data_IF_672925792705
#
_entry.id   IF_672925792705
#
_cell.length_a   1.000
_cell.length_b   1.000
_cell.length_c   1.000
_cell.angle_alpha   90.00
_cell.angle_beta   90.00
_cell.angle_gamma   90.00
#
_symmetry.space_group_name_H-M   'P 1'
#
loop_
_entity.id
_entity.type
_entity.pdbx_description
1 polymer ?
#
# COMPACT_ATOMS: atom_id res chain seq x y z
N UNK A 1 0.99 28.95 11.23
CA UNK A 1 0.25 28.31 9.92
C UNK A 1 1.53 27.98 8.62
N UNK A 2 2.28 26.79 8.53
CA UNK A 2 2.91 26.67 7.27
C UNK A 2 2.32 26.50 5.86
N UNK A 3 2.61 27.36 4.98
CA UNK A 3 2.26 27.79 3.67
C UNK A 3 2.47 26.63 2.60
N UNK A 4 1.08 25.97 2.22
CA UNK A 4 1.04 24.97 1.36
C UNK A 4 1.16 26.15 0.05
N UNK A 5 2.53 25.42 -0.66
CA UNK A 5 2.53 26.74 -2.03
C UNK A 5 1.82 25.81 -3.00
N UNK A 6 0.65 26.32 -2.80
CA UNK A 6 0.02 25.56 -4.19
C UNK A 6 1.03 26.05 -5.36
N UNK A 7 1.53 25.16 -6.40
CA UNK A 7 2.32 25.12 -7.58
C UNK A 7 0.71 24.88 -8.45
N UNK A 8 0.85 26.20 -8.65
CA UNK A 8 -0.19 26.30 -10.41
C UNK A 8 0.30 26.01 -11.32
N UNK A 9 0.58 25.15 -12.16
CA UNK A 9 0.83 24.91 -13.40
C UNK A 9 -0.16 25.43 -14.33
N UNK A 10 -0.06 26.11 -14.73
CA UNK A 10 -0.36 27.06 -15.90
C UNK A 10 0.01 26.59 -16.80
N UNK A 11 -1.28 25.16 -17.79
CA UNK A 11 -1.00 24.93 -18.83
C UNK A 11 -0.76 25.68 -19.89
N UNK A 12 0.53 25.86 -20.57
CA UNK A 12 0.61 26.50 -21.51
C UNK A 12 0.04 25.69 -22.87
N UNK A 13 -1.00 25.98 -23.38
CA UNK A 13 -0.69 25.69 -25.28
C UNK A 13 -0.55 24.46 -25.54
N UNK A 14 -1.62 22.84 -25.37
CA UNK A 14 -1.05 21.77 -25.84
C UNK A 14 -2.17 21.96 -27.12
N UNK A 15 -2.23 22.69 -27.91
CA UNK A 15 -2.46 22.47 -29.82
C UNK A 15 -3.49 21.16 -29.49
N UNK A 16 -4.58 21.40 -29.39
CA UNK A 16 -5.39 20.39 -30.26
C UNK A 16 -5.77 21.07 -32.26
N UNK A 17 -4.66 20.86 -33.00
CA UNK A 17 -4.74 21.25 -34.55
C UNK A 17 -5.64 20.16 -35.10
N UNK A 18 -6.51 20.79 -34.80
CA UNK A 18 -8.04 20.03 -36.02
C UNK A 18 -9.08 21.17 -36.02
N UNK A 19 -8.66 21.84 -37.24
CA UNK A 19 -9.27 22.69 -38.20
C UNK A 19 -10.33 23.78 -37.65
N UNK A 20 -10.44 24.88 -37.81
CA UNK A 20 -11.22 26.04 -37.64
C UNK A 20 -11.42 27.06 -36.45
N UNK A 21 -10.58 28.31 -37.10
CA UNK A 21 -10.41 29.27 -36.86
C UNK A 21 -11.02 29.58 -35.03
N UNK A 22 -9.68 30.08 -34.38
CA UNK A 22 -9.27 30.06 -32.98
C UNK A 22 -9.38 31.66 -32.86
N UNK A 23 -10.51 32.34 -33.22
CA UNK A 23 -10.54 34.08 -32.69
C UNK A 23 -11.13 33.91 -31.35
N UNK A 24 -10.21 34.10 -30.26
CA UNK A 24 -9.73 34.46 -28.62
C UNK A 24 -9.96 33.22 -28.09
N UNK A 25 -9.41 33.30 -26.96
CA UNK A 25 -9.64 31.77 -25.78
C UNK A 25 -11.31 32.50 -25.60
N UNK A 26 -11.61 31.39 -25.67
CA UNK A 26 -13.06 31.18 -24.83
C UNK A 26 -13.33 31.18 -23.20
N UNK A 27 -13.75 32.76 -22.74
CA UNK A 27 -14.06 32.47 -21.36
C UNK A 27 -15.09 31.46 -20.92
N UNK A 28 -14.58 30.71 -19.19
CA UNK A 28 -15.30 30.09 -19.03
C UNK A 28 -15.00 28.34 -19.52
N UNK A 29 -13.96 28.00 -20.32
CA UNK A 29 -14.00 26.76 -20.67
C UNK A 29 -12.67 26.26 -20.22
N UNK A 30 -12.15 27.38 -19.13
CA UNK A 30 -10.74 27.12 -18.31
C UNK A 30 -10.92 25.81 -17.25
N UNK A 31 -9.72 24.86 -17.20
CA UNK A 31 -10.05 23.50 -16.58
C UNK A 31 -8.70 23.59 -15.45
N UNK A 32 -9.36 23.77 -14.39
CA UNK A 32 -8.28 23.70 -13.35
C UNK A 32 -8.20 22.37 -13.02
N UNK A 33 -7.16 21.90 -13.31
CA UNK A 33 -6.56 20.45 -12.29
C UNK A 33 -5.28 20.54 -11.37
N UNK A 34 -5.78 19.92 -9.82
CA UNK A 34 -4.89 20.39 -8.84
C UNK A 34 -4.04 18.12 -8.84
N UNK A 35 -2.97 18.40 -8.82
CA UNK A 35 -2.07 17.28 -8.29
C UNK A 35 -1.33 17.67 -7.44
N UNK A 36 -1.07 16.22 -6.19
CA UNK A 36 -0.28 15.94 -4.98
C UNK A 36 1.27 15.26 -5.75
N UNK A 37 2.21 16.35 -5.14
CA UNK A 37 3.20 15.98 -5.45
C UNK A 37 3.69 15.01 -3.45
N UNK A 38 4.15 14.06 -3.83
CA UNK A 38 4.31 13.12 -2.67
C UNK A 38 5.88 12.74 -2.50
N UNK A 39 6.99 13.19 -1.72
CA UNK A 39 7.97 12.99 -1.25
C UNK A 39 8.15 11.28 -0.31
N UNK A 40 8.33 10.44 -1.17
CA UNK A 40 8.64 9.20 -0.50
C UNK A 40 10.46 9.02 0.44
N UNK A 41 10.22 8.51 1.52
CA UNK A 41 11.57 8.60 1.97
C UNK A 41 11.31 7.05 2.84
N UNK A 42 12.33 6.30 2.67
CA UNK A 42 12.47 5.22 3.94
C UNK A 42 11.76 5.23 5.09
N UNK A 43 12.38 6.12 5.72
CA UNK A 43 12.10 6.65 6.98
C UNK A 43 10.51 7.22 7.39
N UNK A 44 10.03 7.52 6.59
CA UNK A 44 8.14 7.44 6.54
C UNK A 44 7.27 6.73 7.22
N UNK A 45 7.59 5.14 7.07
CA UNK A 45 7.49 4.11 7.19
C UNK A 45 8.17 3.42 8.58
N UNK A 46 7.53 3.21 9.53
CA UNK A 46 8.50 2.38 10.82
C UNK A 46 7.94 1.23 10.95
N UNK A 47 7.98 0.04 10.12
CA UNK A 47 7.83 -1.05 10.18
C UNK A 47 8.88 -1.91 11.77
N UNK A 48 8.03 -2.75 12.44
CA UNK A 48 8.04 -3.38 13.57
C UNK A 48 7.34 -5.19 13.59
N UNK A 49 8.06 -6.02 13.43
CA UNK A 49 7.73 -7.67 13.71
C UNK A 49 8.07 -8.42 14.61
N UNK A 50 6.70 -8.45 15.61
CA UNK A 50 7.19 -8.99 17.13
C UNK A 50 6.38 -10.51 16.90
N UNK A 51 7.35 -11.57 16.93
CA UNK A 51 6.94 -12.85 17.57
C UNK A 51 6.40 -13.36 18.92
N UNK A 52 5.42 -13.81 18.94
CA UNK A 52 4.34 -14.75 20.30
C UNK A 52 5.40 -15.17 20.72
N UNK A 53 5.65 -15.26 22.50
CA UNK A 53 6.34 -15.71 23.14
C UNK A 53 5.74 -16.90 23.66
N UNK A 54 6.10 -18.23 23.74
CA UNK A 54 5.40 -19.38 24.35
C UNK A 54 5.04 -20.30 23.68
N UNK A 55 4.62 -20.09 22.33
CA UNK A 55 4.27 -20.79 21.34
C UNK A 55 4.38 -22.23 21.53
N UNK A 56 3.80 -23.63 22.16
CA UNK A 56 4.00 -24.63 22.51
C UNK A 56 3.67 -25.46 21.15
N UNK A 57 4.58 -26.74 20.59
CA UNK A 57 4.15 -27.66 19.95
C UNK A 57 2.94 -28.84 20.05
N UNK A 58 2.57 -29.12 19.24
CA UNK A 58 1.13 -29.61 19.16
C UNK A 58 -0.15 -29.49 18.24
N UNK A 59 -1.35 -29.75 18.36
CA UNK A 59 -2.26 -29.38 17.89
C UNK A 59 -2.66 -27.94 18.36
N UNK A 60 -2.09 -27.17 17.53
CA UNK A 60 -2.84 -25.47 17.50
C UNK A 60 -4.07 -25.53 17.06
N UNK A 61 -4.71 -24.31 17.18
CA UNK A 61 -6.26 -23.96 16.75
C UNK A 61 -5.94 -23.19 15.53
N UNK A 62 -7.37 -23.13 14.62
CA UNK A 62 -7.30 -22.17 13.95
C UNK A 62 -7.35 -20.57 14.01
N UNK A 63 -6.46 -19.73 12.93
CA UNK A 63 -6.46 -18.11 13.68
C UNK A 63 -5.30 -18.27 14.97
N UNK A 64 -4.36 -18.75 15.38
CA UNK A 64 -3.84 -18.75 16.64
C UNK A 64 -2.79 -17.66 16.20
N UNK A 65 -2.68 -16.39 16.99
CA UNK A 65 -1.06 -15.60 17.00
C UNK A 65 -0.24 -15.99 17.16
N UNK A 66 0.74 -15.97 16.05
CA UNK A 66 2.55 -16.64 16.11
C UNK A 66 3.14 -15.28 15.96
N UNK A 67 2.84 -14.10 15.73
CA UNK A 67 3.69 -12.99 15.39
C UNK A 67 2.83 -11.60 15.10
N UNK A 68 2.87 -10.25 15.60
CA UNK A 68 2.30 -8.94 15.18
C UNK A 68 2.94 -8.07 14.49
N UNK A 69 2.56 -8.01 13.46
CA UNK A 69 3.15 -6.54 12.57
C UNK A 69 2.89 -5.55 12.72
N UNK A 70 3.62 -4.54 13.55
CA UNK A 70 3.07 -3.19 13.47
C UNK A 70 3.69 -2.12 12.62
N UNK A 71 3.01 -1.06 12.07
CA UNK A 71 3.37 -0.49 11.32
C UNK A 71 2.96 1.05 11.33
N UNK A 72 3.72 2.07 11.24
CA UNK A 72 3.64 3.28 11.79
C UNK A 72 3.99 4.53 10.87
N UNK A 73 3.61 5.59 10.44
CA UNK A 73 4.15 6.36 10.04
C UNK A 73 3.50 7.87 10.38
N UNK A 74 4.17 9.16 10.34
CA UNK A 74 3.30 10.36 10.60
C UNK A 74 2.79 11.25 9.15
N UNK A 75 3.18 10.26 7.81
CA UNK A 75 3.09 10.92 6.61
C UNK A 75 2.33 9.86 5.82
N UNK A 76 2.63 8.97 5.62
CA UNK A 76 2.13 7.64 4.81
C UNK A 76 0.67 7.28 5.37
N UNK A 77 -0.52 7.48 4.52
CA UNK A 77 -1.61 7.10 5.45
C UNK A 77 -2.32 5.71 5.01
N UNK A 78 -1.20 5.06 3.89
CA UNK A 78 -1.98 3.75 3.45
C UNK A 78 -0.49 2.43 3.06
N UNK A 79 -0.08 1.71 3.21
CA UNK A 79 0.76 0.66 2.99
C UNK A 79 0.53 -0.48 2.55
N UNK A 80 0.91 -1.41 1.42
CA UNK A 80 0.63 -2.98 1.23
C UNK A 80 1.97 -3.60 1.83
N UNK A 81 1.18 -4.93 2.26
CA UNK A 81 1.91 -6.22 2.65
C UNK A 81 1.47 -7.52 2.04
N UNK A 82 2.79 -8.13 1.83
CA UNK A 82 2.79 -9.53 1.63
C UNK A 82 3.82 -10.54 1.73
N UNK A 83 3.15 -11.50 2.18
CA UNK A 83 4.38 -12.53 2.43
C UNK A 83 5.13 -13.07 1.61
N UNK A 84 6.26 -12.83 2.09
CA UNK A 84 7.50 -13.57 0.84
C UNK A 84 7.94 -14.96 1.23
N UNK A 85 7.73 -15.81 1.01
CA UNK A 85 7.61 -17.18 0.77
C UNK A 85 7.59 -18.56 -0.79
N UNK A 86 7.73 -19.29 -0.96
CA UNK A 86 7.50 -19.97 -1.55
C UNK A 86 7.03 -21.68 -0.40
N UNK A 87 5.61 -21.91 -0.85
CA UNK A 87 4.67 -20.97 -1.95
C UNK A 87 4.16 -20.18 -1.17
N UNK A 88 3.54 -19.37 -2.07
CA UNK A 88 2.54 -18.58 -1.97
C UNK A 88 1.21 -18.65 -2.02
N UNK A 89 0.38 -18.46 -1.30
CA UNK A 89 -1.12 -19.32 -1.56
C UNK A 89 -2.19 -17.41 -1.91
N UNK A 90 -2.68 -17.93 -2.74
CA UNK A 90 -4.15 -16.66 -3.09
C UNK A 90 -2.71 -15.87 -3.99
N UNK A 91 -3.84 -15.05 -4.68
CA UNK A 91 -3.21 -14.37 -5.73
C UNK A 91 -2.83 -13.18 -4.61
N UNK A 92 -3.31 -12.03 -3.75
CA UNK A 92 -3.02 -11.18 -2.92
C UNK A 92 -1.52 -11.34 -2.01
N UNK A 93 -1.21 -12.56 -1.59
CA UNK A 93 0.08 -13.21 -0.81
C UNK A 93 -0.20 -12.90 0.23
N UNK A 94 -1.69 -12.73 1.12
CA UNK A 94 -2.08 -12.73 2.19
C UNK A 94 -1.96 -13.99 3.03
N UNK A 95 -1.40 -14.90 2.03
CA UNK A 95 -1.12 -16.57 2.91
C UNK A 95 -0.07 -17.06 2.34
N UNK A 96 0.32 -17.78 3.30
CA UNK A 96 1.80 -18.43 2.26
C UNK A 96 1.77 -19.31 3.44
N UNK A 97 3.17 -20.34 2.59
CA UNK A 97 3.55 -21.49 3.59
C UNK A 97 5.02 -21.43 4.47
N UNK A 98 5.39 -21.45 5.30
CA UNK A 98 6.72 -22.03 5.67
C UNK A 98 6.82 -22.95 6.41
N UNK A 99 8.41 -23.34 5.80
CA UNK A 99 8.97 -24.74 6.61
C UNK A 99 10.12 -24.89 7.49
N UNK A 100 9.96 -25.18 8.67
CA UNK A 100 10.74 -25.62 9.70
C UNK A 100 11.62 -25.87 9.47
N UNK A 101 13.37 -24.82 9.80
CA UNK A 101 14.73 -25.14 9.32
C UNK A 101 14.97 -26.75 9.73
N UNK A 102 14.05 -27.28 10.42
CA UNK A 102 15.00 -28.68 11.25
C UNK A 102 14.12 -30.02 11.29
N UNK A 103 12.84 -29.83 10.94
CA UNK A 103 11.76 -30.51 10.84
C UNK A 103 11.81 -30.96 9.71
N UNK A 104 12.02 -30.22 8.75
CA UNK A 104 11.31 -29.90 7.20
C UNK A 104 9.54 -29.79 7.34
N UNK A 105 8.74 -29.83 8.19
CA UNK A 105 7.37 -29.72 8.35
C UNK A 105 7.01 -28.05 8.03
N UNK A 106 6.22 -28.11 7.43
CA UNK A 106 5.28 -26.95 7.23
C UNK A 106 4.20 -26.66 7.91
N UNK A 107 3.90 -25.01 8.16
CA UNK A 107 2.87 -24.81 8.54
C UNK A 107 2.61 -23.69 7.31
N UNK A 108 0.79 -23.43 7.52
CA UNK A 108 0.43 -22.39 6.86
C UNK A 108 0.14 -20.88 7.54
N UNK A 109 1.05 -19.99 7.48
CA UNK A 109 0.22 -18.71 7.81
C UNK A 109 -0.06 -17.71 7.24
N UNK A 110 -0.36 -16.75 7.40
CA UNK A 110 -1.28 -15.19 6.81
C UNK A 110 -1.52 -13.92 7.56
N UNK A 111 -2.31 -13.19 7.31
CA UNK A 111 -2.25 -11.74 7.81
C UNK A 111 -3.79 -12.77 8.83
N UNK A 112 -4.50 -12.45 9.83
CA UNK A 112 -5.25 -12.56 10.63
C UNK A 112 -6.71 -11.61 9.74
N UNK A 113 -8.09 -12.43 9.36
CA UNK A 113 -9.01 -11.89 8.91
C UNK A 113 -9.35 -10.29 9.52
N UNK A 114 -8.84 -9.12 9.50
CA UNK A 114 -9.32 -7.83 10.12
C UNK A 114 -9.54 -7.22 9.06
N UNK A 115 -11.08 -7.09 8.54
CA UNK A 115 -11.61 -6.91 7.21
C UNK A 115 -11.96 -5.66 7.41
N UNK A 116 -11.78 -5.25 8.81
CA UNK A 116 -12.86 -3.42 9.22
C UNK A 116 -11.45 -2.59 8.97
N UNK A 117 -10.24 -2.72 8.34
CA UNK A 117 -9.22 -1.60 8.18
C UNK A 117 -8.45 -2.06 6.81
N UNK A 118 -8.86 -3.12 6.19
CA UNK A 118 -8.33 -3.17 4.49
C UNK A 118 -9.04 -2.24 3.61
N UNK A 119 -8.12 -2.07 2.63
CA UNK A 119 -8.85 -0.61 1.58
C UNK A 119 -8.98 -2.08 0.27
N UNK A 120 -8.75 -2.57 0.51
CA UNK A 120 -8.78 -3.89 -0.60
C UNK A 120 -7.08 -4.42 -1.54
N UNK A 121 -7.41 -5.11 -2.32
CA UNK A 121 -6.61 -5.26 -3.33
C UNK A 121 -6.40 -4.45 -4.67
N UNK A 122 -4.88 -4.09 -4.19
CA UNK A 122 -4.46 -3.06 -4.83
C UNK A 122 -3.21 -3.59 -6.09
N UNK A 123 -3.55 -3.61 -7.59
CA UNK A 123 -2.44 -3.83 -8.80
C UNK A 123 -1.43 -2.76 -8.54
N UNK A 124 0.05 -3.39 -8.27
CA UNK A 124 1.01 -2.75 -8.27
C UNK A 124 2.48 -3.18 -9.63
#
# INVERSE_FOLDING_TARGET
MKSIKKLIIASALSMMAASCYAAGFLPGTEQQTSVDISFGAPENLTVSLEQVPGLTAGRGHDGMDIAKLTVSSASIKEFGVRGVASPILGSAGHAWKITGRNSGKSIVVGFSPNIATARGPEMW
#
